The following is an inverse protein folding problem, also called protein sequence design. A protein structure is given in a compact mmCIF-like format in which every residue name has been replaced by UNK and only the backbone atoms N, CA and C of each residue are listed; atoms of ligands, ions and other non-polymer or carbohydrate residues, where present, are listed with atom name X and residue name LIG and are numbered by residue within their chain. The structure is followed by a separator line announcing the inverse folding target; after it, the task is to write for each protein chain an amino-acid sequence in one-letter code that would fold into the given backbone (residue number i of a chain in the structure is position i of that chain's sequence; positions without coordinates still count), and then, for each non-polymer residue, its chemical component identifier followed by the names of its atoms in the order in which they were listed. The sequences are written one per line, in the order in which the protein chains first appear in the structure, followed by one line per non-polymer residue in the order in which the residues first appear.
data_IF_994115828907
#
_entry.id   IF_994115828907
#
_cell.length_a   1.000
_cell.length_b   1.000
_cell.length_c   1.000
_cell.angle_alpha   90.00
_cell.angle_beta   90.00
_cell.angle_gamma   90.00
#
_symmetry.space_group_name_H-M   'P 1'
#
loop_
_entity.id
_entity.type
_entity.pdbx_description
1 polymer ?
#
# COMPACT_ATOMS: atom_id res chain seq x y z
N UNK A 1 2.05 18.06 1.94
CA UNK A 1 1.72 16.69 2.03
C UNK A 1 3.34 15.59 2.09
N UNK A 2 3.23 14.50 3.32
CA UNK A 2 4.36 13.60 3.12
C UNK A 2 4.54 12.72 2.78
N UNK A 3 5.33 11.53 2.14
CA UNK A 3 5.12 10.23 1.33
C UNK A 3 4.67 9.34 2.36
N UNK A 4 3.80 9.58 2.66
CA UNK A 4 3.48 8.21 3.33
C UNK A 4 3.33 6.92 2.92
N UNK A 5 3.23 5.40 3.46
CA UNK A 5 2.84 4.61 3.06
C UNK A 5 2.11 3.86 4.50
N UNK A 6 0.72 3.72 4.52
CA UNK A 6 -0.12 3.23 5.68
C UNK A 6 -0.55 2.43 5.81
N UNK A 7 -0.43 1.41 6.41
CA UNK A 7 -0.68 0.18 6.53
C UNK A 7 -1.52 -0.54 7.62
N UNK A 8 -2.79 -1.26 7.18
CA UNK A 8 -4.06 -1.82 7.78
C UNK A 8 -4.03 -3.14 7.32
N UNK A 9 -3.99 -4.21 8.96
CA UNK A 9 -4.55 -4.87 8.97
C UNK A 9 -6.02 -5.14 8.99
N UNK A 10 -6.88 -5.65 8.43
CA UNK A 10 -8.10 -5.84 8.09
C UNK A 10 -8.68 -7.38 7.89
N UNK A 11 -10.52 -8.15 8.77
CA UNK A 11 -10.18 -9.52 8.80
C UNK A 11 -11.64 -9.11 8.16
N UNK A 12 -12.64 -9.85 7.45
CA UNK A 12 -13.48 -9.56 6.62
C UNK A 12 -13.63 -10.86 5.91
N UNK A 13 -15.04 -11.37 6.46
CA UNK A 13 -15.78 -12.74 5.88
C UNK A 13 -13.97 -14.24 5.91
N UNK A 14 -13.75 -13.87 7.10
CA UNK A 14 -12.74 -15.01 7.33
C UNK A 14 -11.08 -15.11 6.50
N UNK A 15 -11.14 -13.88 5.86
CA UNK A 15 -10.19 -13.52 5.10
C UNK A 15 -9.26 -12.43 5.65
N UNK A 16 -8.14 -12.72 6.02
CA UNK A 16 -7.20 -11.65 6.09
C UNK A 16 -6.26 -10.40 4.89
N UNK A 17 -6.24 -9.63 5.02
CA UNK A 17 -6.15 -8.46 4.16
C UNK A 17 -5.57 -7.63 4.90
N UNK A 18 -4.37 -7.07 4.54
CA UNK A 18 -3.44 -6.20 4.33
C UNK A 18 -3.71 -4.57 3.53
N UNK A 19 -4.20 -3.59 3.92
CA UNK A 19 -4.72 -2.73 3.25
C UNK A 19 -3.85 -1.72 3.46
N UNK A 20 -3.34 -0.61 2.56
CA UNK A 20 -2.07 0.27 1.89
C UNK A 20 -2.80 1.06 1.63
N UNK A 21 -2.77 2.62 2.25
CA UNK A 21 -3.19 3.97 1.98
C UNK A 21 -2.05 4.60 0.92
N UNK A 22 -2.53 5.14 -0.23
CA UNK A 22 -1.50 5.86 -0.67
C UNK A 22 -2.32 7.66 -0.77
N UNK A 23 -1.95 8.22 0.02
CA UNK A 23 -2.82 9.97 -0.18
C UNK A 23 -1.52 10.21 -1.30
N UNK A 24 -2.38 10.74 -2.92
CA UNK A 24 -1.53 11.41 -3.93
C UNK A 24 -1.68 12.89 -3.53
N UNK A 25 -2.94 13.62 -3.39
CA UNK A 25 -3.10 14.79 -2.94
C UNK A 25 -4.19 14.60 -1.88
N UNK A 26 -4.63 15.71 -1.20
CA UNK A 26 -5.60 16.31 -0.61
C UNK A 26 -6.05 17.85 -1.14
N UNK A 27 -6.02 17.91 -2.42
CA UNK A 27 -6.40 19.43 -3.74
C UNK A 27 -5.39 20.29 -3.51
N UNK A 28 -3.90 20.48 -2.76
CA UNK A 28 -3.14 20.80 -2.58
C UNK A 28 -2.03 20.96 -3.89
N UNK A 29 -1.85 19.91 -4.63
CA UNK A 29 -1.27 19.70 -6.03
C UNK A 29 -2.21 19.67 -7.27
N UNK A 30 -1.54 20.26 -8.36
CA UNK A 30 -2.43 20.47 -9.39
C UNK A 30 -2.44 18.96 -10.22
N UNK A 31 -2.49 18.78 -10.95
CA UNK A 31 -3.29 17.44 -12.14
C UNK A 31 -1.57 16.59 -12.56
N UNK A 32 -0.57 17.80 -12.87
CA UNK A 32 0.64 17.25 -13.57
C UNK A 32 1.48 16.58 -11.84
N UNK A 33 1.41 17.40 -11.21
CA UNK A 33 2.68 16.81 -9.76
C UNK A 33 1.08 15.55 -9.36
N UNK A 34 0.36 15.81 -9.02
CA UNK A 34 -0.45 14.41 -8.81
C UNK A 34 -0.14 13.17 -9.95
N UNK A 35 -0.11 13.22 -10.55
CA UNK A 35 0.34 11.94 -11.88
C UNK A 35 1.47 11.89 -11.38
N UNK A 36 2.47 12.74 -11.23
CA UNK A 36 3.93 12.37 -11.42
C UNK A 36 4.10 11.43 -10.25
N UNK A 37 3.08 12.20 -8.58
CA UNK A 37 3.62 11.54 -7.53
C UNK A 37 2.46 9.88 -7.69
N UNK A 38 1.83 9.91 -8.46
CA UNK A 38 0.95 7.93 -8.89
C UNK A 38 1.85 7.35 -9.24
N UNK A 39 2.87 8.04 -10.00
CA UNK A 39 3.62 6.92 -10.82
C UNK A 39 5.19 6.56 -9.73
N UNK A 40 5.42 7.67 -9.05
CA UNK A 40 6.58 7.66 -7.73
C UNK A 40 6.36 6.37 -6.95
N UNK A 41 4.70 6.60 -6.41
CA UNK A 41 4.47 5.69 -5.42
C UNK A 41 4.49 4.02 -6.38
N UNK A 42 3.38 4.38 -7.11
CA UNK A 42 3.60 2.38 -7.55
C UNK A 42 4.91 1.93 -7.78
N UNK A 43 6.20 2.98 -8.55
CA UNK A 43 7.79 2.16 -8.63
C UNK A 43 7.69 1.93 -7.06
N UNK A 44 7.85 2.87 -6.33
CA UNK A 44 8.73 2.46 -4.96
C UNK A 44 7.65 2.00 -4.03
N UNK A 45 6.34 1.14 -4.09
CA UNK A 45 6.04 0.57 -3.41
C UNK A 45 6.21 -0.35 -2.60
N UNK A 46 6.96 -1.10 -3.83
CA UNK A 46 7.31 -2.60 -3.37
C UNK A 46 8.80 -2.04 -2.45
N UNK A 47 9.71 -1.26 -2.26
CA UNK A 47 10.55 -1.02 -1.45
C UNK A 47 9.76 -0.74 0.06
N UNK A 48 8.84 -0.02 0.11
CA UNK A 48 7.79 0.60 1.08
C UNK A 48 7.79 -0.78 1.95
N UNK A 49 6.67 -2.02 0.87
CA UNK A 49 6.05 -2.93 1.59
C UNK A 49 7.50 -3.69 2.26
N UNK A 50 8.28 -3.92 1.77
CA UNK A 50 9.42 -4.65 1.92
C UNK A 50 10.05 -4.25 3.32
N UNK A 51 10.04 -3.14 3.64
CA UNK A 51 10.47 -1.81 4.86
C UNK A 51 9.49 -2.39 5.88
N UNK A 52 7.81 -1.97 5.45
CA UNK A 52 7.01 -2.25 6.65
C UNK A 52 6.79 -3.88 7.00
N UNK A 53 7.05 -4.88 6.23
CA UNK A 53 7.00 -6.29 6.46
C UNK A 53 8.82 -6.65 7.46
N UNK A 54 9.39 -5.97 7.05
CA UNK A 54 11.12 -6.20 7.64
C UNK A 54 10.77 -5.37 9.21
N UNK A 55 10.34 -3.81 9.31
CA UNK A 55 10.35 -3.71 10.66
C UNK A 55 9.12 -4.17 11.21
N UNK A 56 8.00 -4.85 10.83
CA UNK A 56 7.66 -6.15 11.79
C UNK A 56 7.68 -7.12 11.99
N UNK A 57 8.99 -7.59 11.76
CA UNK A 57 9.40 -8.88 11.52
C UNK A 57 9.09 -10.41 12.45
N UNK A 58 9.21 -9.08 13.94
CA UNK A 58 8.23 -10.15 15.20
C UNK A 58 6.92 -10.86 14.79
N UNK A 59 6.09 -9.54 14.17
CA UNK A 59 4.68 -10.17 14.08
C UNK A 59 4.65 -11.03 13.04
N UNK A 60 5.42 -10.99 12.06
CA UNK A 60 5.40 -12.33 10.84
C UNK A 60 5.83 -13.03 11.22
N UNK A 61 6.96 -13.24 12.05
CA UNK A 61 7.47 -14.81 12.84
C UNK A 61 6.86 -15.23 13.76
N UNK A 62 5.49 -14.14 14.37
CA UNK A 62 4.63 -14.87 15.20
C UNK A 62 3.62 -15.50 14.55
N UNK A 63 3.06 -15.11 13.39
CA UNK A 63 2.22 -15.47 12.93
C UNK A 63 2.29 -15.49 11.02
N UNK A 64 2.95 -16.23 11.04
CA UNK A 64 3.15 -17.04 9.03
C UNK A 64 2.10 -16.55 8.33
N UNK A 65 0.99 -17.07 8.62
CA UNK A 65 -0.28 -16.63 7.46
C UNK A 65 0.03 -15.13 7.67
N UNK A 66 0.47 -14.21 7.73
CA UNK A 66 0.12 -12.86 7.38
C UNK A 66 1.21 -12.48 6.47
N UNK A 67 1.80 -13.39 5.62
CA UNK A 67 3.11 -13.52 4.73
C UNK A 67 1.73 -13.64 3.21
N UNK A 68 0.62 -14.63 3.78
CA UNK A 68 -0.40 -14.71 2.16
C UNK A 68 -1.22 -14.02 2.37
N UNK A 69 -1.34 -13.01 2.96
CA UNK A 69 -2.76 -12.35 3.15
C UNK A 69 -2.17 -11.25 2.04
N UNK A 70 -4.04 -10.95 1.31
CA UNK A 70 -4.11 -10.18 0.39
C UNK A 70 -3.55 -8.62 0.35
N UNK A 71 -2.57 -8.23 -0.63
CA UNK A 71 -2.40 -6.53 -0.38
C UNK A 71 -2.94 -6.15 -1.37
N UNK A 72 -4.32 -4.99 -0.63
CA UNK A 72 -4.68 -4.03 -1.35
C UNK A 72 -4.67 -2.87 -1.40
N UNK A 73 -4.03 -2.19 -2.68
CA UNK A 73 -3.57 -0.75 -2.54
C UNK A 73 -4.54 0.45 -2.77
N UNK A 74 -4.50 1.42 -1.97
CA UNK A 74 -5.84 2.55 -2.19
C UNK A 74 -5.07 3.36 -2.38
N UNK A 75 -5.60 3.81 -3.45
CA UNK A 75 -4.57 5.48 -4.17
C UNK A 75 -5.78 6.69 -3.78
N UNK A 76 -5.86 7.14 -3.01
CA UNK A 76 -6.51 8.49 -2.80
C UNK A 76 -6.53 9.59 -3.20
N UNK A 77 -7.07 10.52 -3.62
CA UNK A 77 -6.64 11.73 -4.50
C UNK A 77 -7.84 12.65 -4.66
N UNK A 78 -7.93 13.93 -4.96
CA UNK A 78 -8.84 14.69 -5.39
C UNK A 78 -9.21 14.07 -6.72
N UNK A 79 -8.13 13.89 -8.00
CA UNK A 79 -8.79 13.92 -9.04
C UNK A 79 -9.23 12.72 -8.99
N UNK A 80 -10.59 12.17 -9.83
CA UNK A 80 -11.40 11.12 -9.90
C UNK A 80 -10.07 9.80 -10.65
N UNK A 81 -9.36 10.14 -11.60
CA UNK A 81 -8.44 9.10 -12.54
C UNK A 81 -7.35 8.96 -11.79
N UNK A 82 -7.12 9.13 -10.47
CA UNK A 82 -5.56 8.74 -9.68
C UNK A 82 -6.63 7.59 -8.36
N UNK A 83 -8.13 8.06 -8.20
CA UNK A 83 -8.61 7.41 -7.32
C UNK A 83 -9.00 5.45 -7.99
N UNK A 84 -7.87 5.06 -6.80
CA UNK A 84 -7.69 3.07 -7.71
C UNK A 84 -7.54 2.61 -7.02
N UNK A 85 -7.64 1.58 -6.29
CA UNK A 85 -7.80 0.09 -6.04
C UNK A 85 -7.51 -0.65 -6.57
N UNK A 86 -6.17 -1.23 -6.30
CA UNK A 86 -5.23 -2.35 -6.44
C UNK A 86 -4.82 -3.36 -5.86
N UNK A 87 -5.20 -4.85 -6.60
CA UNK A 87 -4.35 -6.23 -5.85
C UNK A 87 -2.90 -6.07 -5.92
N UNK A 88 -2.08 -6.00 -5.11
CA UNK A 88 -0.73 -6.10 -5.31
C UNK A 88 -0.18 -7.28 -4.87
N UNK A 89 -0.83 -8.45 -4.60
CA UNK A 89 -0.79 -9.97 -4.54
C UNK A 89 -0.72 -9.81 -2.93
N UNK A 90 0.72 -10.62 -2.28
CA UNK A 90 1.01 -10.88 -0.70
C UNK A 90 2.05 -10.72 -0.77
N UNK A 91 2.57 -10.88 0.84
CA UNK A 91 3.63 -10.41 1.12
C UNK A 91 5.14 -11.41 0.61
N UNK A 92 4.84 -12.76 0.74
CA UNK A 92 5.06 -13.96 -0.05
C UNK A 92 5.62 -13.48 -1.07
N UNK A 93 4.57 -12.81 -2.26
CA UNK A 93 4.80 -12.77 -3.90
C UNK A 93 5.67 -11.92 -4.12
N UNK A 94 5.81 -10.89 -3.13
CA UNK A 94 6.76 -9.85 -3.05
C UNK A 94 8.72 -9.89 -2.56
N UNK A 95 8.43 -10.97 -3.07
CA UNK A 95 10.01 -11.51 -2.75
C UNK A 95 11.44 -11.15 -3.79
N UNK A 96 12.04 -9.95 -3.07
CA UNK A 96 13.27 -9.83 -3.95
C UNK A 96 14.54 -10.93 -3.85
#
# INVERSE_FOLDING_TARGET
MRDEVIGEWLFYEGFLYFYVYLYIDQGEFDYKTSAKRTEIFRRELPLALTAIRYGDNLLFGKYPNLDNAMIIVNFISTYPQFIVQENWGSFSSLSI
#
